data_IF_378148533100
#
_entry.id   IF_378148533100
#
_cell.length_a   1.000
_cell.length_b   1.000
_cell.length_c   1.000
_cell.angle_alpha   90.00
_cell.angle_beta   90.00
_cell.angle_gamma   90.00
#
_symmetry.space_group_name_H-M   'P 1'
#
loop_
_entity.id
_entity.type
_entity.pdbx_description
1 polymer ?
#
# COMPACT_ATOMS: atom_id res chain seq x y z
N UNK A 1 -11.36 -5.67 -9.10
CA UNK A 1 -11.01 -4.30 -8.88
C UNK A 1 -9.78 -4.93 -8.29
N UNK A 2 -9.44 -5.29 -7.22
CA UNK A 2 -8.09 -5.54 -6.69
C UNK A 2 -7.38 -6.49 -7.67
N UNK A 3 -8.04 -7.48 -8.27
CA UNK A 3 -7.85 -9.03 -8.99
C UNK A 3 -7.65 -8.89 -10.00
N UNK A 4 -8.42 -7.67 -10.82
CA UNK A 4 -8.24 -7.88 -12.52
C UNK A 4 -6.68 -7.01 -12.79
N UNK A 5 -5.72 -6.76 -11.70
CA UNK A 5 -4.55 -5.51 -12.31
C UNK A 5 -4.51 -6.61 -13.63
N UNK A 6 -4.11 -5.68 -14.69
CA UNK A 6 -3.35 -5.61 -15.95
C UNK A 6 -2.04 -5.49 -15.69
N UNK A 7 -1.40 -4.75 -14.92
CA UNK A 7 -0.01 -4.16 -14.94
C UNK A 7 0.33 -4.79 -13.35
N UNK A 8 2.16 -4.88 -13.64
CA UNK A 8 2.69 -4.94 -12.26
C UNK A 8 2.35 -5.02 -11.42
N UNK A 9 1.79 -3.41 -11.05
CA UNK A 9 1.75 -2.77 -9.58
C UNK A 9 0.86 -1.92 -10.44
N UNK A 10 -0.29 -2.30 -9.46
CA UNK A 10 -1.89 -1.50 -9.96
C UNK A 10 -1.84 -0.75 -8.14
N UNK A 11 -1.95 0.12 -8.81
CA UNK A 11 -2.74 1.23 -7.59
C UNK A 11 -3.51 1.47 -7.14
N UNK A 12 -4.44 1.44 -5.81
CA UNK A 12 -6.05 1.64 -5.69
C UNK A 12 -5.92 2.46 -4.43
N UNK A 13 -6.91 3.33 -4.59
CA UNK A 13 -7.26 4.60 -2.75
C UNK A 13 -8.38 4.88 -2.86
N UNK A 14 -8.74 3.76 -1.65
CA UNK A 14 -9.69 3.94 -0.85
C UNK A 14 -9.73 5.53 0.28
N UNK A 15 -10.70 6.27 -0.37
CA UNK A 15 -10.78 7.81 0.02
C UNK A 15 -11.98 8.42 0.82
N UNK A 16 -11.76 9.63 1.34
CA UNK A 16 -12.67 9.80 2.08
C UNK A 16 -12.23 10.33 3.56
N UNK A 17 -13.80 10.94 4.04
CA UNK A 17 -13.25 11.75 5.56
C UNK A 17 -12.84 11.50 6.86
N UNK A 18 -12.39 12.04 7.66
CA UNK A 18 -12.09 10.89 8.57
C UNK A 18 -13.24 10.39 9.88
N UNK A 19 -13.26 9.34 10.25
CA UNK A 19 -14.21 8.47 10.89
C UNK A 19 -14.83 7.37 10.22
N UNK A 20 -15.07 7.95 8.83
CA UNK A 20 -16.09 7.49 7.48
C UNK A 20 -15.59 5.42 7.48
N UNK A 21 -14.43 5.07 7.54
CA UNK A 21 -14.35 3.47 7.59
C UNK A 21 -13.71 2.69 6.88
N UNK A 22 -12.52 3.95 6.70
CA UNK A 22 -11.77 3.64 5.09
C UNK A 22 -10.61 2.47 5.47
N UNK A 23 -9.93 3.18 6.59
CA UNK A 23 -9.80 1.18 7.65
C UNK A 23 -10.05 0.36 7.82
N UNK A 24 -11.02 0.15 8.07
CA UNK A 24 -12.15 -1.23 8.04
C UNK A 24 -12.28 -1.29 6.88
N UNK A 25 -12.92 -0.86 5.75
CA UNK A 25 -13.00 -1.36 4.49
C UNK A 25 -11.60 -2.20 3.85
N UNK A 26 -9.96 -1.46 4.10
CA UNK A 26 -9.29 -1.98 4.01
C UNK A 26 -8.84 -3.33 4.60
N UNK A 27 -8.96 -3.21 5.95
CA UNK A 27 -9.14 -4.92 6.65
C UNK A 27 -9.98 -5.80 6.41
N UNK A 28 -11.01 -5.03 5.71
CA UNK A 28 -11.87 -6.36 5.30
C UNK A 28 -11.70 -7.19 4.04
N UNK A 29 -11.31 -6.02 3.00
CA UNK A 29 -10.42 -6.44 1.55
C UNK A 29 -8.93 -7.50 1.91
N UNK A 30 -7.79 -7.03 3.37
CA UNK A 30 -6.83 -7.96 3.78
C UNK A 30 -7.34 -9.29 4.11
N UNK A 31 -8.36 -9.45 4.85
CA UNK A 31 -8.76 -10.49 5.39
C UNK A 31 -9.53 -11.14 4.77
N UNK A 32 -10.12 -10.67 3.41
CA UNK A 32 -10.85 -11.90 2.71
C UNK A 32 -10.40 -13.00 1.96
N UNK A 33 -10.52 -14.08 2.12
CA UNK A 33 -9.99 -15.31 1.63
C UNK A 33 -9.51 -15.03 0.28
N UNK A 34 -10.40 -14.86 -0.70
CA UNK A 34 -9.90 -14.65 -2.07
C UNK A 34 -8.31 -14.35 -2.25
N UNK A 35 -8.23 -13.27 -1.71
CA UNK A 35 -7.49 -12.06 -1.20
C UNK A 35 -6.07 -13.05 -0.94
N UNK A 36 -6.13 -13.86 0.26
CA UNK A 36 -5.58 -14.01 1.16
C UNK A 36 -4.91 -15.70 0.17
N UNK A 37 -5.84 -15.51 -1.11
CA UNK A 37 -4.88 -17.04 -1.69
C UNK A 37 -5.03 -16.57 -3.00
N UNK A 38 -4.90 -15.07 -3.14
CA UNK A 38 -4.58 -15.09 -5.11
C UNK A 38 -3.02 -14.36 -4.41
N UNK A 39 -2.75 -13.18 -3.27
CA UNK A 39 -1.11 -13.07 -3.31
C UNK A 39 -0.57 -13.82 -2.42
N UNK A 40 1.37 -14.04 -3.05
CA UNK A 40 1.90 -14.66 -2.28
C UNK A 40 2.55 -14.05 -1.17
N UNK A 41 2.40 -12.80 -0.90
CA UNK A 41 2.89 -12.03 0.36
C UNK A 41 1.97 -11.27 0.56
N UNK A 42 1.62 -11.07 1.40
CA UNK A 42 0.72 -9.49 2.09
C UNK A 42 1.42 -8.70 3.41
N UNK A 43 1.35 -7.28 3.30
CA UNK A 43 2.01 -6.48 4.19
C UNK A 43 0.80 -5.60 4.38
N UNK A 44 1.35 -4.79 5.43
CA UNK A 44 -0.06 -3.57 5.82
C UNK A 44 0.74 -3.10 6.78
N UNK A 45 1.05 -1.46 6.47
CA UNK A 45 1.84 -0.39 7.19
C UNK A 45 1.19 1.11 6.83
N UNK A 46 1.10 1.41 8.59
CA UNK A 46 0.61 2.57 8.57
C UNK A 46 1.33 3.55 8.37
N UNK A 47 1.20 4.52 7.83
CA UNK A 47 2.50 5.35 7.38
C UNK A 47 2.35 6.49 8.36
N UNK A 48 3.42 6.75 8.93
CA UNK A 48 3.88 7.78 9.47
C UNK A 48 3.57 9.51 9.42
N UNK A 49 3.16 10.22 10.10
CA UNK A 49 3.04 11.66 9.56
C UNK A 49 4.04 12.09 10.69
N UNK A 50 5.08 12.86 10.03
CA UNK A 50 5.84 13.20 9.19
C UNK A 50 6.10 12.22 8.35
N UNK A 51 5.90 11.91 6.89
CA UNK A 51 6.60 10.63 6.35
C UNK A 51 7.81 10.69 6.47
N UNK A 52 8.22 9.39 6.61
CA UNK A 52 9.51 9.03 6.59
C UNK A 52 10.19 7.56 5.66
N UNK A 53 10.59 7.89 4.61
CA UNK A 53 10.53 6.54 2.93
C UNK A 53 11.62 5.15 4.55
N UNK A 54 12.56 5.90 5.03
CA UNK A 54 13.47 4.75 5.78
C UNK A 54 12.34 4.18 6.60
N UNK A 55 11.63 4.98 7.88
CA UNK A 55 10.30 4.06 8.66
C UNK A 55 9.68 3.56 7.74
N UNK A 56 8.69 4.16 6.89
CA UNK A 56 7.86 3.10 5.63
C UNK A 56 8.84 1.95 5.06
N UNK A 57 9.97 1.77 4.41
CA UNK A 57 10.83 0.86 3.84
C UNK A 57 10.93 0.00 5.02
N UNK A 58 11.49 0.08 6.30
CA UNK A 58 11.45 -0.73 7.45
C UNK A 58 10.23 -1.79 7.97
N UNK A 59 9.07 -1.00 7.99
CA UNK A 59 7.93 -1.39 8.38
C UNK A 59 7.62 -2.51 7.51
N UNK A 60 7.44 -1.98 6.29
CA UNK A 60 7.40 -3.13 4.82
C UNK A 60 8.36 -4.19 4.85
N UNK A 61 9.59 -4.15 5.21
CA UNK A 61 10.61 -5.34 5.89
C UNK A 61 9.89 -6.17 6.70
N UNK A 62 9.85 -5.63 8.10
CA UNK A 62 9.53 -6.09 8.61
C UNK A 62 8.30 -7.12 8.86
N UNK A 63 7.21 -6.21 7.64
CA UNK A 63 5.91 -7.13 7.38
C UNK A 63 5.81 -8.37 6.72
N UNK A 64 7.19 -8.62 6.06
CA UNK A 64 7.71 -9.26 5.42
C UNK A 64 8.74 -10.67 5.79
N UNK A 65 8.34 -10.67 7.33
CA UNK A 65 8.95 -11.12 8.07
C UNK A 65 10.88 -11.20 8.26
N UNK A 66 11.12 -10.47 7.99
CA UNK A 66 12.60 -10.28 7.59
C UNK A 66 13.23 -10.08 9.07
N UNK A 67 13.89 -10.31 9.80
CA UNK A 67 14.53 -10.37 10.98
C UNK A 67 15.77 -10.04 11.14
N UNK A 68 16.37 -9.61 9.61
CA UNK A 68 17.35 -8.71 9.46
C UNK A 68 17.28 -6.97 9.48
N UNK A 69 15.91 -6.97 9.39
CA UNK A 69 15.91 -5.16 9.58
C UNK A 69 16.58 -4.54 10.92
N UNK A 70 16.35 -4.69 11.73
CA UNK A 70 16.88 -3.99 12.67
C UNK A 70 18.27 -3.40 12.74
N UNK A 71 19.26 -4.15 11.88
CA UNK A 71 20.29 -4.08 11.42
C UNK A 71 21.18 -3.04 10.56
N UNK A 72 20.13 -2.56 9.75
CA UNK A 72 20.27 -1.91 8.21
C UNK A 72 20.18 0.03 8.90
N UNK A 73 20.98 0.42 8.64
CA UNK A 73 20.99 1.71 8.65
C UNK A 73 20.88 3.01 7.50
N UNK A 74 21.02 2.32 6.11
CA UNK A 74 21.01 2.81 5.07
C UNK A 74 19.87 2.27 3.85
N UNK A 75 19.09 3.29 3.33
CA UNK A 75 17.53 3.08 3.20
C UNK A 75 17.61 2.09 1.59
N UNK A 76 18.58 2.66 0.81
CA UNK A 76 19.16 2.16 -0.35
C UNK A 76 19.25 0.37 -0.18
N UNK A 77 19.62 -0.14 1.09
CA UNK A 77 20.25 -1.73 1.31
C UNK A 77 18.13 -2.33 1.89
N UNK A 78 17.77 -1.39 2.47
CA UNK A 78 16.29 -1.94 2.81
C UNK A 78 15.54 -2.20 1.88
N UNK A 79 15.90 -0.93 0.82
CA UNK A 79 14.93 -1.33 -0.54
C UNK A 79 15.31 -2.24 -1.27
N UNK A 80 16.47 -2.43 -1.81
CA UNK A 80 17.47 -3.42 -1.87
C UNK A 80 16.61 -4.68 -1.67
N UNK A 81 16.35 -5.09 -0.48
CA UNK A 81 16.15 -6.43 0.46
C UNK A 81 14.12 -6.47 0.01
N UNK A 82 13.59 -5.39 -0.07
CA UNK A 82 12.26 -5.31 0.18
C UNK A 82 12.24 -5.91 -1.65
N UNK A 83 12.82 -5.20 -2.84
CA UNK A 83 13.24 -5.74 -3.92
C UNK A 83 13.54 -7.52 -4.16
N UNK A 84 14.44 -8.01 -3.49
CA UNK A 84 14.53 -9.48 -3.48
C UNK A 84 13.99 -10.30 -2.89
N UNK A 85 12.64 -9.70 -1.92
CA UNK A 85 12.11 -10.50 -1.39
C UNK A 85 10.81 -10.52 -2.19
N UNK A 86 10.55 -9.45 -2.98
CA UNK A 86 8.80 -9.46 -3.48
C UNK A 86 9.52 -9.64 -4.96
N UNK A 87 10.18 -9.81 -5.21
CA UNK A 87 11.34 -10.12 -6.76
C UNK A 87 10.46 -11.75 -7.22
N UNK A 88 9.17 -11.92 -8.21
CA UNK A 88 8.75 -13.14 -8.38
C UNK A 88 7.61 -13.30 -7.29
N UNK A 89 7.08 -12.63 -6.80
CA UNK A 89 5.73 -12.60 -5.98
C UNK A 89 4.84 -11.77 -6.88
N UNK A 90 3.85 -12.02 -6.41
CA UNK A 90 2.56 -11.32 -6.26
C UNK A 90 2.36 -10.53 -5.04
N UNK A 91 2.33 -9.73 -4.60
CA UNK A 91 2.11 -9.20 -3.56
C UNK A 91 1.12 -8.10 -3.35
N UNK A 92 0.00 -7.78 -2.43
CA UNK A 92 -0.43 -7.06 -1.73
C UNK A 92 -0.05 -6.09 -0.71
N UNK A 93 0.55 -4.83 -0.87
CA UNK A 93 1.29 -3.46 -0.12
C UNK A 93 -0.54 -2.36 0.29
N UNK A 94 -1.15 -3.13 2.07
CA UNK A 94 -1.68 -2.32 2.04
C UNK A 94 -0.53 -0.45 3.27
N UNK A 95 -0.95 0.61 2.34
CA UNK A 95 -0.53 1.90 3.20
C UNK A 95 -1.66 2.40 3.58
N UNK A 96 -1.89 2.27 5.14
CA UNK A 96 -2.95 3.29 6.14
C UNK A 96 -2.62 4.58 6.26
N UNK A 97 -3.68 5.38 6.28
CA UNK A 97 -3.54 6.64 6.48
C UNK A 97 -2.53 7.42 5.80
N UNK A 98 -2.06 7.28 4.76
CA UNK A 98 -1.65 8.11 3.75
C UNK A 98 -1.71 9.69 3.93
N UNK A 99 -0.83 10.78 4.59
CA UNK A 99 -1.15 12.23 4.60
C UNK A 99 -0.07 12.94 3.54
N UNK A 100 1.49 12.57 3.08
CA UNK A 100 2.19 13.06 2.22
C UNK A 100 2.34 12.98 0.87
N UNK A 101 2.18 14.17 0.55
CA UNK A 101 2.17 14.67 -0.91
C UNK A 101 3.16 15.00 -1.97
N UNK A 102 4.18 14.84 -1.74
CA UNK A 102 5.24 14.45 -2.08
C UNK A 102 5.84 13.62 -2.75
N UNK A 103 6.12 13.59 -4.29
CA UNK A 103 6.40 12.84 -4.81
C UNK A 103 7.68 12.24 -4.87
N UNK A 104 8.35 13.16 -5.17
CA UNK A 104 9.83 13.04 -4.84
C UNK A 104 10.49 11.98 -3.60
N UNK A 105 9.33 12.04 -2.04
CA UNK A 105 9.99 11.26 -1.16
C UNK A 105 9.16 9.81 -1.34
N UNK A 106 8.37 9.57 -2.12
CA UNK A 106 7.88 8.07 -2.85
C UNK A 106 8.37 7.74 -3.82
N UNK A 107 8.87 8.41 -4.80
CA UNK A 107 10.27 7.74 -5.54
C UNK A 107 10.67 6.38 -5.75
N UNK A 108 11.55 6.90 -5.00
CA UNK A 108 12.42 5.21 -4.72
C UNK A 108 11.70 4.13 -4.12
N UNK A 109 10.76 4.55 -3.12
CA UNK A 109 10.09 3.49 -2.66
C UNK A 109 8.77 2.50 -3.38
N UNK A 110 8.37 3.52 -4.46
CA UNK A 110 7.61 2.84 -5.85
C UNK A 110 8.30 1.69 -6.95
N UNK A 111 9.88 3.04 -6.99
CA UNK A 111 10.87 1.94 -7.40
C UNK A 111 11.49 0.58 -7.15
N UNK A 112 11.28 0.85 -5.94
CA UNK A 112 11.58 -0.74 -5.02
C UNK A 112 10.63 -1.71 -5.41
N UNK A 113 9.15 -1.37 -5.31
CA UNK A 113 8.09 -2.09 -5.58
C UNK A 113 7.72 -2.39 -6.65
N UNK A 114 8.01 -1.82 -8.04
CA UNK A 114 8.05 -2.25 -9.21
C UNK A 114 8.99 -3.48 -9.68
N UNK A 115 8.93 -4.24 -8.73
CA UNK A 115 9.58 -5.64 -9.33
C UNK A 115 9.00 -7.07 -9.13
N UNK A 116 7.57 -7.00 -8.73
CA UNK A 116 6.70 -8.10 -8.53
C UNK A 116 6.14 -8.31 -9.62
N UNK A 117 5.57 -9.77 -9.47
CA UNK A 117 4.37 -10.53 -10.86
C UNK A 117 3.32 -9.46 -10.93
N UNK A 118 2.88 -9.39 -12.58
CA UNK A 118 1.72 -8.59 -13.06
C UNK A 118 0.73 -9.61 -11.75
N UNK A 119 -0.45 -8.46 -11.42
CA UNK A 119 -1.11 -8.66 -10.83
C UNK A 119 -0.96 -8.21 -9.27
N UNK A 120 0.56 -7.81 -8.83
CA UNK A 120 0.51 -7.10 -7.55
C UNK A 120 0.09 -5.83 -7.08
N UNK A 121 -0.58 -5.58 -6.18
CA UNK A 121 -1.21 -4.31 -5.60
C UNK A 121 -0.94 -3.51 -4.42
N UNK A 122 -0.91 -2.29 -4.83
CA UNK A 122 -0.92 -1.23 -3.82
C UNK A 122 -2.07 -0.72 -3.44
N UNK A 123 -2.86 -0.93 -1.93
CA UNK A 123 -3.65 -0.42 -1.49
C UNK A 123 -3.84 0.87 -0.81
N UNK A 124 -4.15 1.90 -0.91
CA UNK A 124 -3.75 3.29 0.28
C UNK A 124 -5.10 3.78 0.65
N UNK A 125 -5.20 3.87 2.35
CA UNK A 125 -6.16 4.89 2.45
C UNK A 125 -5.56 6.25 3.14
N UNK A 126 -6.82 7.12 2.60
CA UNK A 126 -6.12 8.77 2.82
C UNK A 126 -7.65 9.33 2.15
N UNK A 127 -7.14 10.84 3.73
CA UNK A 127 -7.84 11.31 3.13
C UNK A 127 -8.22 12.76 1.93
N UNK A 128 -7.11 12.41 1.29
CA UNK A 128 -6.86 13.86 0.26
C UNK A 128 -6.50 12.93 -1.18
N UNK A 129 -7.34 13.76 -2.04
CA UNK A 129 -7.03 13.34 -3.34
C UNK A 129 -5.58 13.30 -4.30
N UNK A 130 -5.25 14.94 -3.46
CA UNK A 130 -3.91 14.67 -4.49
C UNK A 130 -2.94 14.08 -3.83
N UNK A 131 -2.92 12.84 -2.59
CA UNK A 131 -2.06 12.17 -2.03
C UNK A 131 -2.42 10.69 -3.14
N UNK A 132 -3.36 10.31 -3.46
CA UNK A 132 -4.00 9.45 -4.44
C UNK A 132 -3.19 9.60 -5.74
N UNK A 133 -3.30 11.01 -6.12
CA UNK A 133 -3.05 11.47 -7.47
C UNK A 133 -0.74 11.15 -7.56
N UNK A 134 -0.33 11.79 -6.20
CA UNK A 134 1.06 11.30 -6.22
C UNK A 134 1.04 9.75 -5.94
N UNK A 135 0.53 9.28 -5.66
CA UNK A 135 0.80 7.92 -5.58
C UNK A 135 0.85 7.00 -7.08
N UNK A 136 0.19 7.50 -7.29
CA UNK A 136 -0.10 7.23 -9.22
C UNK A 136 -1.24 6.58 -9.71
N UNK A 137 -2.40 6.54 -8.44
CA UNK A 137 -3.24 6.67 -8.51
C UNK A 137 -4.17 7.03 -9.72
N UNK A 138 -4.85 6.25 -10.70
CA UNK A 138 -5.39 6.69 -11.69
C UNK A 138 -7.09 7.06 -11.06
N UNK A 139 -8.04 8.03 -11.79
CA UNK A 139 -9.56 8.47 -11.29
C UNK A 139 -10.14 7.02 -10.75
N UNK A 140 -10.01 6.21 -11.98
CA UNK A 140 -10.69 4.62 -12.05
C UNK A 140 -10.28 3.74 -11.06
N UNK A 141 -9.45 3.81 -10.57
CA UNK A 141 -8.89 3.10 -8.90
C UNK A 141 -9.45 4.01 -7.68
N UNK A 142 -9.65 4.99 -7.76
CA UNK A 142 -9.85 5.82 -6.80
C UNK A 142 -11.28 5.47 -5.91
N UNK A 143 -11.53 4.69 -5.03
CA UNK A 143 -12.72 4.22 -3.95
C UNK A 143 -13.40 5.11 -3.30
N UNK A 144 -14.75 6.25 -3.51
CA UNK A 144 -14.79 7.41 -2.64
C UNK A 144 -15.79 6.64 -2.34
N UNK A 145 -15.89 6.78 -0.25
CA UNK A 145 -16.25 5.97 0.63
C UNK A 145 -16.83 7.45 0.97
N UNK A 146 -18.84 7.35 0.94
CA UNK A 146 -19.73 7.98 1.22
C UNK A 146 -20.03 7.79 2.67
N UNK A 147 -21.29 8.52 3.58
CA UNK A 147 -22.05 8.58 4.50
C UNK A 147 -22.88 7.13 4.08
N UNK A 148 -22.43 6.38 5.05
CA UNK A 148 -23.57 5.13 5.12
C UNK A 148 -25.04 6.35 5.41
N UNK A 149 -26.31 5.19 4.57
CA UNK A 149 -27.78 5.50 4.21
C UNK A 149 -28.00 5.48 5.58
N UNK A 150 -29.34 5.85 5.68
CA UNK A 150 -29.87 5.18 7.16
C UNK A 150 -30.44 3.90 7.20
N UNK A 151 -30.87 3.57 6.15
CA UNK A 151 -30.81 1.64 5.59
C UNK A 151 -29.66 1.18 6.40
N UNK A 152 -28.39 1.70 6.56
CA UNK A 152 -27.31 0.63 6.59
C UNK A 152 -26.53 0.79 7.55
N UNK A 153 -27.40 1.75 8.97
CA UNK A 153 -26.56 1.83 10.30
C UNK A 153 -27.71 0.92 10.80
#
# INVERSE_FOLDING_TARGET
MILDAKSKLHTISIMGMGGIGKTTLAKLIYNDNEIQTHFDKQMWVCVSHPFDAMRAAKAILESLDDSSVHDIKELEKVLKNIRGILKEKRFLLVLDDVWNESRDEWVELEHSLNCGLLGSALLITTRKESVASVMGCKDESIHRIGILSWEQC
#
